data_IF_920219131899
#
_entry.id   IF_920219131899
#
_cell.length_a   1.000
_cell.length_b   1.000
_cell.length_c   1.000
_cell.angle_alpha   90.00
_cell.angle_beta   90.00
_cell.angle_gamma   90.00
#
_symmetry.space_group_name_H-M   'P 1'
#
loop_
_entity.id
_entity.type
_entity.pdbx_description
1 polymer ?
2 non-polymer ?
3 water ?
#
# COMPACT_ATOMS: atom_id res chain seq x y z
N UNK A 4 -14.57 -17.93 8.26
CA UNK A 4 -14.21 -17.07 7.13
C UNK A 4 -14.21 -17.85 5.82
N UNK A 5 -15.21 -17.60 4.99
CA UNK A 5 -15.33 -18.27 3.70
C UNK A 5 -14.08 -18.10 2.83
N UNK A 6 -13.43 -16.94 2.93
CA UNK A 6 -12.40 -16.58 1.96
C UNK A 6 -11.08 -17.33 2.13
N UNK A 7 -11.00 -18.18 3.15
CA UNK A 7 -9.87 -19.08 3.33
C UNK A 7 -9.99 -20.30 2.40
N UNK A 8 -11.06 -20.34 1.62
CA UNK A 8 -11.28 -21.46 0.73
C UNK A 8 -10.50 -21.32 -0.56
N UNK A 9 -9.95 -22.43 -1.03
CA UNK A 9 -9.21 -22.44 -2.27
C UNK A 9 -7.96 -21.54 -2.21
N UNK A 10 -7.45 -21.33 -1.00
CA UNK A 10 -6.31 -20.45 -0.80
C UNK A 10 -5.07 -20.98 -1.53
N UNK A 11 -4.99 -22.30 -1.64
CA UNK A 11 -3.88 -22.95 -2.31
C UNK A 11 -3.77 -22.38 -3.73
N UNK A 12 -4.91 -22.02 -4.29
CA UNK A 12 -4.94 -21.38 -5.60
C UNK A 12 -4.17 -20.05 -5.63
N UNK A 13 -4.36 -19.23 -4.59
CA UNK A 13 -3.65 -17.96 -4.48
C UNK A 13 -2.17 -18.24 -4.36
N UNK A 14 -1.86 -19.24 -3.54
CA UNK A 14 -0.49 -19.63 -3.30
C UNK A 14 0.20 -20.05 -4.59
N UNK A 15 -0.42 -20.97 -5.32
CA UNK A 15 0.14 -21.46 -6.57
C UNK A 15 0.32 -20.36 -7.62
N UNK A 16 -0.76 -19.63 -7.91
CA UNK A 16 -0.68 -18.59 -8.93
C UNK A 16 0.33 -17.50 -8.54
N UNK A 17 0.34 -17.08 -7.27
CA UNK A 17 1.24 -16.01 -6.84
C UNK A 17 2.71 -16.43 -6.92
N UNK A 18 2.99 -17.65 -6.47
CA UNK A 18 4.33 -18.23 -6.56
C UNK A 18 4.75 -18.39 -8.01
N UNK A 19 3.79 -18.72 -8.86
CA UNK A 19 4.05 -18.72 -10.29
C UNK A 19 4.49 -17.38 -10.86
N UNK A 20 3.80 -16.30 -10.46
CA UNK A 20 4.16 -14.98 -10.97
C UNK A 20 5.51 -14.57 -10.40
N UNK A 21 5.72 -14.91 -9.12
CA UNK A 21 6.97 -14.56 -8.45
C UNK A 21 8.15 -15.28 -9.11
N UNK A 22 7.92 -16.52 -9.51
CA UNK A 22 8.93 -17.28 -10.22
C UNK A 22 9.15 -16.75 -11.64
N UNK A 23 8.06 -16.44 -12.34
CA UNK A 23 8.20 -16.02 -13.76
C UNK A 23 8.61 -14.56 -14.02
N UNK A 24 8.52 -13.69 -13.02
CA UNK A 24 8.87 -12.28 -13.22
C UNK A 24 10.36 -12.05 -13.41
N UNK A 25 11.18 -13.00 -12.99
CA UNK A 25 12.61 -12.78 -13.04
C UNK A 25 13.39 -14.07 -13.23
N UNK A 26 14.66 -14.02 -12.91
CA UNK A 26 15.54 -15.16 -13.10
C UNK A 26 15.22 -16.25 -12.11
N UNK A 27 16.18 -17.14 -11.91
CA UNK A 27 16.08 -18.15 -10.87
C UNK A 27 16.24 -17.45 -9.52
N UNK A 28 15.76 -18.08 -8.46
CA UNK A 28 15.79 -17.45 -7.15
C UNK A 28 17.21 -17.39 -6.61
N UNK A 29 17.51 -16.30 -5.90
CA UNK A 29 18.75 -16.19 -5.15
C UNK A 29 18.69 -17.04 -3.88
N UNK A 30 19.85 -17.35 -3.29
CA UNK A 30 19.87 -18.07 -2.03
C UNK A 30 19.27 -17.20 -0.93
N UNK A 31 18.52 -17.81 -0.02
CA UNK A 31 17.94 -17.05 1.08
C UNK A 31 19.07 -16.66 2.02
N UNK A 32 19.48 -15.39 1.95
CA UNK A 32 20.53 -14.88 2.81
C UNK A 32 20.08 -13.66 3.61
N UNK A 33 18.76 -13.58 3.81
CA UNK A 33 18.14 -12.46 4.51
C UNK A 33 17.22 -12.99 5.61
N UNK A 34 17.14 -12.25 6.72
CA UNK A 34 16.30 -12.61 7.87
C UNK A 34 14.83 -12.85 7.50
N UNK A 35 14.21 -13.78 8.20
CA UNK A 35 12.84 -14.20 7.94
C UNK A 35 12.21 -14.56 9.28
N UNK A 36 10.99 -14.07 9.55
CA UNK A 36 10.45 -14.31 10.90
C UNK A 36 9.79 -15.67 11.10
N UNK A 37 10.55 -16.75 10.95
CA UNK A 37 10.02 -18.12 11.17
C UNK A 37 9.48 -18.31 12.59
N UNK A 38 10.14 -17.70 13.55
CA UNK A 38 9.66 -17.59 14.91
C UNK A 38 8.18 -17.16 14.93
N UNK A 39 7.91 -16.06 14.25
CA UNK A 39 6.57 -15.50 14.18
C UNK A 39 5.59 -16.47 13.52
N UNK A 40 5.99 -17.06 12.40
CA UNK A 40 5.10 -17.93 11.67
C UNK A 40 4.75 -19.16 12.50
N UNK A 41 5.72 -19.67 13.26
CA UNK A 41 5.48 -20.80 14.17
C UNK A 41 4.36 -20.43 15.12
N UNK A 42 4.49 -19.26 15.77
CA UNK A 42 3.45 -18.72 16.63
C UNK A 42 2.09 -18.63 15.92
N UNK A 43 2.08 -18.10 14.70
CA UNK A 43 0.83 -17.97 13.97
C UNK A 43 0.25 -19.34 13.59
N UNK A 44 1.13 -20.30 13.36
CA UNK A 44 0.67 -21.64 13.03
C UNK A 44 -0.33 -22.19 14.07
N UNK A 45 -0.15 -21.82 15.34
CA UNK A 45 -0.98 -22.35 16.41
C UNK A 45 -1.87 -21.30 17.09
N UNK A 46 -1.94 -20.12 16.50
CA UNK A 46 -2.82 -19.06 16.99
C UNK A 46 -4.25 -19.38 16.59
N UNK A 47 -5.22 -18.71 17.20
CA UNK A 47 -6.62 -18.87 16.85
C UNK A 47 -6.89 -18.40 15.43
N UNK A 48 -8.00 -18.84 14.85
CA UNK A 48 -8.31 -18.55 13.46
C UNK A 48 -8.47 -17.04 13.18
N UNK A 49 -9.15 -16.33 14.07
CA UNK A 49 -9.34 -14.90 13.88
C UNK A 49 -8.01 -14.19 13.74
N UNK A 50 -7.04 -14.62 14.54
CA UNK A 50 -5.72 -14.04 14.53
C UNK A 50 -4.97 -14.43 13.26
N UNK A 51 -5.19 -15.66 12.82
CA UNK A 51 -4.53 -16.13 11.60
C UNK A 51 -4.94 -15.29 10.38
N UNK A 52 -6.23 -15.05 10.25
CA UNK A 52 -6.77 -14.28 9.13
C UNK A 52 -6.32 -12.82 9.18
N UNK A 53 -6.34 -12.22 10.37
CA UNK A 53 -5.87 -10.85 10.53
C UNK A 53 -4.42 -10.79 10.12
N UNK A 54 -3.66 -11.80 10.51
CA UNK A 54 -2.25 -11.93 10.15
C UNK A 54 -2.03 -12.11 8.65
N UNK A 55 -2.94 -12.84 7.99
CA UNK A 55 -2.82 -13.02 6.56
C UNK A 55 -3.06 -11.68 5.85
N UNK A 56 -4.06 -10.93 6.31
CA UNK A 56 -4.34 -9.63 5.72
C UNK A 56 -3.17 -8.69 5.90
N UNK A 57 -2.64 -8.62 7.12
CA UNK A 57 -1.50 -7.76 7.42
C UNK A 57 -0.32 -8.07 6.52
N UNK A 58 0.03 -9.35 6.44
CA UNK A 58 1.17 -9.78 5.65
C UNK A 58 0.98 -9.57 4.14
N UNK A 59 -0.20 -9.93 3.64
CA UNK A 59 -0.50 -9.70 2.23
C UNK A 59 -0.30 -8.22 1.91
N UNK A 60 -0.78 -7.37 2.79
CA UNK A 60 -0.75 -5.95 2.48
C UNK A 60 0.68 -5.44 2.52
N UNK A 61 1.50 -6.02 3.39
CA UNK A 61 2.91 -5.64 3.50
C UNK A 61 3.67 -6.05 2.26
N UNK A 62 3.40 -7.27 1.78
CA UNK A 62 4.05 -7.75 0.56
C UNK A 62 3.65 -6.87 -0.62
N UNK A 63 2.36 -6.55 -0.74
CA UNK A 63 1.91 -5.69 -1.83
C UNK A 63 2.68 -4.37 -1.77
N UNK A 64 2.78 -3.80 -0.59
CA UNK A 64 3.41 -2.51 -0.43
C UNK A 64 4.89 -2.54 -0.75
N UNK A 65 5.54 -3.63 -0.35
CA UNK A 65 6.98 -3.82 -0.60
C UNK A 65 7.26 -3.89 -2.09
N UNK A 66 6.39 -4.60 -2.82
CA UNK A 66 6.66 -4.97 -4.21
C UNK A 66 6.20 -3.90 -5.19
N UNK A 67 5.34 -3.00 -4.71
CA UNK A 67 4.77 -1.92 -5.51
C UNK A 67 5.81 -0.81 -5.59
N UNK A 68 6.91 -1.08 -6.28
CA UNK A 68 8.07 -0.18 -6.24
C UNK A 68 8.78 -0.07 -7.59
N UNK A 69 8.00 -0.04 -8.66
CA UNK A 69 8.53 0.09 -10.01
C UNK A 69 9.59 1.20 -10.10
N UNK A 70 9.32 2.31 -9.42
CA UNK A 70 10.24 3.44 -9.40
C UNK A 70 11.62 3.12 -8.84
N UNK A 71 11.76 1.97 -8.17
CA UNK A 71 13.04 1.54 -7.59
C UNK A 71 13.56 0.23 -8.14
N UNK A 72 13.12 -0.14 -9.34
CA UNK A 72 13.45 -1.44 -9.89
C UNK A 72 14.24 -1.40 -11.21
N UNK A 73 14.87 -0.26 -11.51
CA UNK A 73 15.76 -0.18 -12.68
C UNK A 73 16.78 -1.28 -12.70
N UNK A 74 17.31 -1.60 -11.52
CA UNK A 74 18.41 -2.54 -11.40
C UNK A 74 17.98 -3.99 -11.64
N UNK A 75 16.67 -4.25 -11.67
CA UNK A 75 16.21 -5.59 -12.04
C UNK A 75 15.49 -5.59 -13.38
N UNK A 76 15.57 -6.74 -14.02
CA UNK A 76 14.99 -6.92 -15.32
C UNK A 76 13.62 -7.57 -15.22
N UNK A 77 13.07 -7.61 -14.01
CA UNK A 77 11.78 -8.26 -13.79
C UNK A 77 10.74 -7.70 -14.74
N UNK A 78 9.78 -8.53 -15.13
CA UNK A 78 8.72 -8.05 -16.00
C UNK A 78 7.73 -7.27 -15.15
N UNK A 79 7.56 -5.98 -15.44
CA UNK A 79 6.73 -5.14 -14.58
C UNK A 79 5.26 -5.50 -14.67
N UNK A 80 4.82 -5.99 -15.81
CA UNK A 80 3.44 -6.39 -15.93
C UNK A 80 3.21 -7.60 -15.02
N UNK A 81 4.20 -8.48 -14.92
CA UNK A 81 4.10 -9.62 -14.02
C UNK A 81 4.08 -9.11 -12.57
N UNK A 82 4.88 -8.10 -12.26
CA UNK A 82 4.81 -7.51 -10.94
C UNK A 82 3.39 -7.03 -10.64
N UNK A 83 2.81 -6.29 -11.57
CA UNK A 83 1.46 -5.76 -11.37
C UNK A 83 0.46 -6.91 -11.16
N UNK A 84 0.58 -7.98 -11.93
CA UNK A 84 -0.31 -9.11 -11.72
C UNK A 84 -0.15 -9.69 -10.31
N UNK A 85 1.10 -9.74 -9.86
CA UNK A 85 1.41 -10.28 -8.54
C UNK A 85 0.72 -9.46 -7.47
N UNK A 86 0.83 -8.15 -7.61
CA UNK A 86 0.20 -7.21 -6.69
C UNK A 86 -1.30 -7.44 -6.65
N UNK A 87 -1.87 -7.63 -7.84
CA UNK A 87 -3.32 -7.73 -8.00
C UNK A 87 -3.88 -9.02 -7.43
N UNK A 88 -3.21 -10.13 -7.70
CA UNK A 88 -3.67 -11.39 -7.18
C UNK A 88 -3.73 -11.31 -5.65
N UNK A 89 -2.68 -10.79 -5.05
CA UNK A 89 -2.66 -10.71 -3.59
C UNK A 89 -3.65 -9.66 -3.05
N UNK A 90 -3.92 -8.60 -3.83
CA UNK A 90 -4.80 -7.56 -3.29
C UNK A 90 -6.23 -8.03 -3.25
N UNK A 91 -6.61 -8.79 -4.28
CA UNK A 91 -7.96 -9.35 -4.32
C UNK A 91 -8.26 -10.33 -3.18
N UNK A 92 -7.33 -11.24 -2.88
CA UNK A 92 -7.52 -12.16 -1.78
C UNK A 92 -7.54 -11.37 -0.49
N UNK A 93 -6.62 -10.43 -0.36
CA UNK A 93 -6.56 -9.63 0.85
C UNK A 93 -7.86 -8.87 1.06
N UNK A 94 -8.35 -8.22 0.01
CA UNK A 94 -9.63 -7.50 0.11
C UNK A 94 -10.81 -8.42 0.52
N UNK A 95 -10.82 -9.67 0.06
CA UNK A 95 -11.83 -10.63 0.53
C UNK A 95 -11.71 -10.96 2.01
N UNK A 96 -10.50 -11.27 2.46
CA UNK A 96 -10.24 -11.57 3.87
C UNK A 96 -10.57 -10.41 4.81
N UNK A 97 -10.38 -9.18 4.32
CA UNK A 97 -10.71 -8.00 5.12
C UNK A 97 -12.19 -8.03 5.50
N UNK A 98 -13.01 -8.64 4.67
CA UNK A 98 -14.41 -8.77 4.99
C UNK A 98 -14.60 -9.55 6.31
N UNK A 99 -13.91 -10.69 6.45
CA UNK A 99 -14.01 -11.44 7.69
C UNK A 99 -13.45 -10.65 8.86
N UNK A 100 -12.34 -9.97 8.64
CA UNK A 100 -11.67 -9.24 9.73
C UNK A 100 -12.56 -8.14 10.32
N UNK A 101 -13.34 -7.50 9.45
CA UNK A 101 -14.33 -6.52 9.89
C UNK A 101 -15.30 -7.08 10.94
N UNK A 102 -15.51 -8.40 10.93
CA UNK A 102 -16.42 -9.02 11.90
C UNK A 102 -15.82 -9.25 13.28
N UNK A 103 -14.50 -9.23 13.38
CA UNK A 103 -13.84 -9.58 14.64
C UNK A 103 -13.80 -8.44 15.64
N UNK A 104 -13.75 -8.78 16.93
CA UNK A 104 -13.57 -7.81 17.99
C UNK A 104 -12.20 -7.17 17.89
N UNK A 105 -12.16 -5.85 17.84
CA UNK A 105 -10.89 -5.12 17.75
C UNK A 105 -10.36 -4.87 19.15
N UNK A 106 -9.29 -5.61 19.53
CA UNK A 106 -8.91 -6.00 20.90
C UNK A 106 -8.21 -4.97 21.79
N UNK A 107 -7.78 -5.48 22.95
CA UNK A 107 -7.26 -4.67 24.05
C UNK A 107 -5.94 -3.95 23.76
N UNK A 108 -4.96 -4.69 23.27
CA UNK A 108 -3.67 -4.10 22.92
C UNK A 108 -3.32 -4.51 21.50
N UNK A 109 -2.49 -3.71 20.82
CA UNK A 109 -1.98 -4.11 19.52
C UNK A 109 -1.37 -5.50 19.66
N UNK A 110 -1.77 -6.42 18.78
CA UNK A 110 -1.26 -7.79 18.84
C UNK A 110 0.23 -7.80 18.53
N UNK A 111 0.96 -8.69 19.16
CA UNK A 111 2.38 -8.76 18.94
C UNK A 111 2.70 -9.19 17.51
N UNK A 112 1.81 -9.94 16.88
CA UNK A 112 2.08 -10.35 15.50
C UNK A 112 2.07 -9.17 14.53
N UNK A 113 1.18 -8.20 14.76
CA UNK A 113 1.16 -7.01 13.90
C UNK A 113 2.44 -6.19 14.07
N UNK A 114 2.88 -6.04 15.31
CA UNK A 114 4.13 -5.36 15.60
C UNK A 114 5.34 -6.07 14.97
N UNK A 115 5.45 -7.38 15.18
CA UNK A 115 6.59 -8.13 14.68
C UNK A 115 6.63 -8.19 13.15
N UNK A 116 5.48 -8.48 12.52
CA UNK A 116 5.46 -8.53 11.05
C UNK A 116 5.80 -7.17 10.43
N UNK A 117 5.27 -6.08 10.97
CA UNK A 117 5.64 -4.76 10.51
C UNK A 117 7.13 -4.57 10.66
N UNK A 118 7.63 -4.90 11.83
CA UNK A 118 9.06 -4.80 12.11
C UNK A 118 9.90 -5.54 11.05
N UNK A 119 9.46 -6.75 10.68
CA UNK A 119 10.18 -7.49 9.66
C UNK A 119 10.14 -6.79 8.29
N UNK A 120 8.99 -6.29 7.88
CA UNK A 120 8.92 -5.64 6.58
C UNK A 120 9.67 -4.32 6.54
N UNK A 121 9.72 -3.65 7.67
CA UNK A 121 10.56 -2.49 7.85
C UNK A 121 11.99 -2.81 7.55
N UNK A 122 12.42 -3.91 8.12
CA UNK A 122 13.80 -4.35 7.95
C UNK A 122 14.12 -4.56 6.47
N UNK A 123 13.19 -5.21 5.77
CA UNK A 123 13.37 -5.51 4.36
C UNK A 123 13.51 -4.22 3.56
N UNK A 124 12.63 -3.26 3.82
CA UNK A 124 12.71 -1.98 3.13
C UNK A 124 14.06 -1.29 3.45
N UNK A 125 14.47 -1.33 4.71
CA UNK A 125 15.74 -0.75 5.10
C UNK A 125 16.89 -1.35 4.31
N UNK A 126 16.87 -2.66 4.14
CA UNK A 126 17.92 -3.36 3.41
C UNK A 126 17.96 -2.89 1.95
N UNK A 127 16.79 -2.75 1.34
CA UNK A 127 16.72 -2.34 -0.05
C UNK A 127 17.34 -0.95 -0.22
N UNK A 128 17.10 -0.09 0.75
CA UNK A 128 17.63 1.27 0.71
C UNK A 128 19.16 1.32 0.92
N UNK A 129 19.65 0.61 1.93
CA UNK A 129 21.09 0.49 2.19
C UNK A 129 21.83 0.07 0.95
N UNK A 130 21.21 -0.82 0.18
CA UNK A 130 21.86 -1.38 -0.99
C UNK A 130 21.49 -0.63 -2.25
N UNK A 131 20.84 0.52 -2.09
CA UNK A 131 20.48 1.33 -3.25
C UNK A 131 19.68 0.51 -4.26
N UNK A 132 18.79 -0.36 -3.76
CA UNK A 132 17.88 -1.12 -4.61
C UNK A 132 18.62 -1.85 -5.73
N UNK A 133 19.71 -2.50 -5.35
CA UNK A 133 20.52 -3.25 -6.30
C UNK A 133 19.75 -4.48 -6.75
N UNK A 134 20.21 -5.14 -7.79
CA UNK A 134 19.58 -6.37 -8.23
C UNK A 134 19.61 -7.45 -7.13
N UNK A 135 20.71 -7.57 -6.40
CA UNK A 135 20.78 -8.62 -5.36
C UNK A 135 20.00 -8.25 -4.11
N UNK A 136 19.85 -6.95 -3.82
CA UNK A 136 18.95 -6.55 -2.74
C UNK A 136 17.52 -6.94 -3.12
N UNK A 137 17.11 -6.61 -4.34
CA UNK A 137 15.78 -7.00 -4.82
C UNK A 137 15.61 -8.53 -4.84
N UNK A 138 16.65 -9.25 -5.23
CA UNK A 138 16.56 -10.71 -5.31
C UNK A 138 16.46 -11.34 -3.92
N UNK A 139 17.06 -10.71 -2.93
CA UNK A 139 16.85 -11.16 -1.55
C UNK A 139 15.38 -10.95 -1.18
N UNK A 140 14.85 -9.75 -1.44
CA UNK A 140 13.46 -9.49 -1.12
C UNK A 140 12.54 -10.52 -1.80
N UNK A 141 12.78 -10.76 -3.08
CA UNK A 141 12.02 -11.74 -3.84
C UNK A 141 12.11 -13.16 -3.21
N UNK A 142 13.32 -13.58 -2.86
CA UNK A 142 13.48 -14.88 -2.22
C UNK A 142 12.72 -14.91 -0.88
N UNK A 143 12.80 -13.82 -0.12
CA UNK A 143 12.10 -13.72 1.18
C UNK A 143 10.59 -13.82 1.02
N UNK A 144 10.04 -13.11 0.03
CA UNK A 144 8.60 -13.13 -0.24
C UNK A 144 8.12 -14.54 -0.59
N UNK A 145 8.95 -15.27 -1.34
CA UNK A 145 8.67 -16.68 -1.61
C UNK A 145 8.46 -17.44 -0.30
N UNK A 146 9.35 -17.23 0.67
CA UNK A 146 9.19 -17.87 1.96
C UNK A 146 7.91 -17.48 2.71
N UNK A 147 7.50 -16.21 2.61
CA UNK A 147 6.25 -15.80 3.25
C UNK A 147 5.10 -16.56 2.60
N UNK A 148 5.11 -16.63 1.28
CA UNK A 148 4.00 -17.22 0.56
C UNK A 148 3.87 -18.70 0.95
N UNK A 149 5.00 -19.38 1.12
CA UNK A 149 5.00 -20.81 1.47
C UNK A 149 4.43 -21.03 2.85
N UNK A 150 4.87 -20.23 3.82
CA UNK A 150 4.34 -20.34 5.17
C UNK A 150 2.88 -19.85 5.32
N UNK A 151 2.53 -18.77 4.63
CA UNK A 151 1.15 -18.29 4.66
C UNK A 151 0.17 -19.39 4.25
N UNK A 152 0.57 -20.19 3.28
CA UNK A 152 -0.27 -21.27 2.77
C UNK A 152 -0.53 -22.35 3.82
N UNK A 153 0.46 -22.58 4.67
CA UNK A 153 0.31 -23.52 5.77
C UNK A 153 -0.71 -22.97 6.75
N UNK A 154 -0.52 -21.71 7.12
CA UNK A 154 -1.45 -21.04 8.03
C UNK A 154 -2.87 -21.04 7.48
N UNK A 155 -3.03 -20.81 6.18
CA UNK A 155 -4.35 -20.83 5.58
C UNK A 155 -4.94 -22.23 5.65
N UNK A 156 -4.15 -23.23 5.26
CA UNK A 156 -4.60 -24.61 5.38
C UNK A 156 -5.11 -24.87 6.77
N UNK A 157 -4.26 -24.62 7.77
CA UNK A 157 -4.59 -24.93 9.16
C UNK A 157 -5.76 -24.10 9.64
N UNK A 158 -5.87 -22.88 9.12
CA UNK A 158 -6.95 -21.99 9.52
C UNK A 158 -8.30 -22.57 9.07
N UNK A 159 -8.39 -22.95 7.80
CA UNK A 159 -9.54 -23.67 7.28
C UNK A 159 -9.50 -25.13 7.78
N UNK B 4 7.81 14.21 -18.11
CA UNK B 4 6.97 13.06 -17.79
C UNK B 4 5.65 13.08 -18.55
N UNK B 5 5.48 12.11 -19.46
CA UNK B 5 4.30 12.01 -20.30
C UNK B 5 3.01 11.93 -19.48
N UNK B 6 3.04 11.21 -18.36
CA UNK B 6 1.82 10.90 -17.59
C UNK B 6 1.26 12.05 -16.75
N UNK B 7 1.87 13.23 -16.89
CA UNK B 7 1.29 14.46 -16.34
C UNK B 7 0.20 15.00 -17.25
N UNK B 8 0.23 14.59 -18.51
CA UNK B 8 -0.79 14.97 -19.46
C UNK B 8 -2.17 14.46 -19.06
N UNK B 9 -3.18 15.32 -19.18
CA UNK B 9 -4.55 14.90 -18.92
C UNK B 9 -4.73 14.47 -17.47
N UNK B 10 -3.89 14.99 -16.59
CA UNK B 10 -3.97 14.63 -15.18
C UNK B 10 -5.32 15.05 -14.62
N UNK B 11 -5.86 16.14 -15.15
CA UNK B 11 -7.18 16.62 -14.74
C UNK B 11 -8.23 15.52 -14.85
N UNK B 12 -8.03 14.59 -15.78
CA UNK B 12 -8.92 13.44 -15.89
C UNK B 12 -8.93 12.66 -14.58
N UNK B 13 -7.76 12.21 -14.15
CA UNK B 13 -7.69 11.43 -12.93
C UNK B 13 -8.20 12.23 -11.73
N UNK B 14 -7.99 13.54 -11.74
CA UNK B 14 -8.52 14.39 -10.68
C UNK B 14 -10.03 14.29 -10.66
N UNK B 15 -10.63 14.47 -11.82
CA UNK B 15 -12.07 14.49 -11.93
C UNK B 15 -12.69 13.13 -11.58
N UNK B 16 -12.17 12.08 -12.19
CA UNK B 16 -12.69 10.74 -11.97
C UNK B 16 -12.58 10.30 -10.52
N UNK B 17 -11.45 10.61 -9.89
CA UNK B 17 -11.19 10.15 -8.54
C UNK B 17 -11.97 11.00 -7.54
N UNK B 18 -12.09 12.29 -7.81
CA UNK B 18 -12.98 13.12 -7.01
C UNK B 18 -14.45 12.63 -7.11
N UNK B 19 -14.89 12.25 -8.30
CA UNK B 19 -16.23 11.70 -8.44
C UNK B 19 -16.45 10.42 -7.63
N UNK B 20 -15.52 9.47 -7.76
CA UNK B 20 -15.51 8.29 -6.89
C UNK B 20 -15.52 8.67 -5.41
N UNK B 21 -14.62 9.57 -5.00
CA UNK B 21 -14.55 9.95 -3.60
C UNK B 21 -15.89 10.49 -3.08
N UNK B 22 -16.55 11.27 -3.92
CA UNK B 22 -17.84 11.86 -3.59
C UNK B 22 -18.93 10.81 -3.61
N UNK B 23 -18.92 9.94 -4.61
CA UNK B 23 -20.01 8.98 -4.75
C UNK B 23 -19.99 7.88 -3.69
N UNK B 24 -18.84 7.63 -3.09
CA UNK B 24 -18.72 6.47 -2.22
C UNK B 24 -19.52 6.65 -0.92
N UNK B 25 -19.76 7.90 -0.53
CA UNK B 25 -20.36 8.13 0.77
C UNK B 25 -21.32 9.29 0.89
N UNK B 26 -21.68 9.90 -0.23
CA UNK B 26 -22.45 11.12 -0.11
C UNK B 26 -21.73 12.25 0.63
N UNK B 27 -22.37 12.79 1.67
CA UNK B 27 -22.09 14.16 2.13
C UNK B 27 -20.78 14.36 2.86
N UNK B 28 -19.90 15.19 2.31
CA UNK B 28 -18.63 15.50 2.96
C UNK B 28 -18.83 16.17 4.31
N UNK B 29 -17.98 15.82 5.26
CA UNK B 29 -17.95 16.51 6.54
C UNK B 29 -17.19 17.82 6.38
N UNK B 30 -17.25 18.69 7.38
CA UNK B 30 -16.45 19.90 7.35
C UNK B 30 -15.00 19.52 7.53
N UNK B 31 -14.08 20.31 7.00
CA UNK B 31 -12.66 20.02 7.21
C UNK B 31 -12.26 20.50 8.61
N UNK B 32 -12.02 19.55 9.51
CA UNK B 32 -11.60 19.86 10.88
C UNK B 32 -10.39 19.01 11.29
N UNK B 33 -9.52 18.75 10.31
CA UNK B 33 -8.36 17.92 10.51
C UNK B 33 -7.17 18.56 9.85
N UNK B 34 -6.00 18.50 10.51
CA UNK B 34 -4.77 19.08 9.99
C UNK B 34 -4.54 18.66 8.54
N UNK B 35 -4.08 19.59 7.70
CA UNK B 35 -3.79 19.30 6.30
C UNK B 35 -2.56 20.12 5.95
N UNK B 36 -1.54 19.47 5.36
CA UNK B 36 -0.21 20.06 5.10
C UNK B 36 -0.18 21.09 3.95
N UNK B 37 -1.00 22.14 4.04
CA UNK B 37 -1.08 23.18 3.03
C UNK B 37 0.28 23.88 2.86
N UNK B 38 0.97 23.92 3.99
CA UNK B 38 2.34 24.40 4.10
C UNK B 38 3.26 23.63 3.14
N UNK B 39 3.08 22.31 3.09
CA UNK B 39 3.88 21.44 2.22
C UNK B 39 3.56 21.63 0.75
N UNK B 40 2.27 21.70 0.46
CA UNK B 40 1.83 21.79 -0.93
C UNK B 40 2.32 23.06 -1.58
N UNK B 41 2.42 24.13 -0.79
CA UNK B 41 2.94 25.39 -1.28
C UNK B 41 4.40 25.24 -1.65
N UNK B 42 5.16 24.58 -0.78
CA UNK B 42 6.55 24.26 -1.08
C UNK B 42 6.63 23.48 -2.40
N UNK B 43 5.73 22.50 -2.57
CA UNK B 43 5.76 21.63 -3.75
C UNK B 43 5.31 22.37 -5.00
N UNK B 44 4.46 23.37 -4.80
CA UNK B 44 3.94 24.18 -5.89
C UNK B 44 5.06 24.85 -6.71
N UNK B 45 6.12 25.23 -6.01
CA UNK B 45 7.25 25.91 -6.66
C UNK B 45 8.51 25.04 -6.61
N UNK B 46 8.33 23.73 -6.69
CA UNK B 46 9.45 22.80 -6.71
C UNK B 46 9.77 22.41 -8.14
N UNK B 47 10.96 21.86 -8.34
CA UNK B 47 11.35 21.34 -9.64
C UNK B 47 10.40 20.21 -10.02
N UNK B 48 10.17 20.06 -11.31
CA UNK B 48 9.27 19.03 -11.80
C UNK B 48 9.57 17.63 -11.25
N UNK B 49 10.84 17.24 -11.19
CA UNK B 49 11.19 15.90 -10.71
C UNK B 49 10.68 15.68 -9.29
N UNK B 50 10.80 16.69 -8.45
CA UNK B 50 10.38 16.53 -7.07
C UNK B 50 8.84 16.52 -7.00
N UNK B 51 8.19 17.30 -7.85
CA UNK B 51 6.74 17.29 -7.92
C UNK B 51 6.22 15.92 -8.34
N UNK B 52 6.80 15.36 -9.39
CA UNK B 52 6.43 14.02 -9.81
C UNK B 52 6.69 12.99 -8.70
N UNK B 53 7.85 13.08 -8.05
CA UNK B 53 8.14 12.14 -6.97
C UNK B 53 7.09 12.29 -5.87
N UNK B 54 6.79 13.54 -5.51
CA UNK B 54 5.82 13.83 -4.48
C UNK B 54 4.40 13.34 -4.83
N UNK B 55 3.98 13.47 -6.09
CA UNK B 55 2.71 12.90 -6.53
C UNK B 55 2.63 11.38 -6.29
N UNK B 56 3.70 10.67 -6.60
CA UNK B 56 3.71 9.21 -6.43
C UNK B 56 3.58 8.82 -4.96
N UNK B 57 4.36 9.50 -4.12
CA UNK B 57 4.40 9.22 -2.69
C UNK B 57 3.02 9.43 -2.12
N UNK B 58 2.39 10.53 -2.52
CA UNK B 58 1.10 10.94 -1.98
C UNK B 58 -0.05 10.02 -2.45
N UNK B 59 -0.08 9.73 -3.74
CA UNK B 59 -1.01 8.75 -4.28
C UNK B 59 -0.95 7.44 -3.49
N UNK B 60 0.28 6.93 -3.28
CA UNK B 60 0.45 5.65 -2.61
C UNK B 60 0.01 5.71 -1.14
N UNK B 61 0.27 6.83 -0.49
CA UNK B 61 -0.22 7.07 0.84
C UNK B 61 -1.74 7.05 0.86
N UNK B 62 -2.36 7.78 -0.07
CA UNK B 62 -3.83 7.79 -0.12
C UNK B 62 -4.36 6.38 -0.33
N UNK B 63 -3.75 5.66 -1.27
CA UNK B 63 -4.13 4.28 -1.51
C UNK B 63 -4.02 3.47 -0.22
N UNK B 64 -2.88 3.56 0.45
CA UNK B 64 -2.68 2.77 1.66
C UNK B 64 -3.68 3.11 2.76
N UNK B 65 -4.01 4.40 2.86
CA UNK B 65 -4.96 4.91 3.85
C UNK B 65 -6.37 4.39 3.61
N UNK B 66 -6.82 4.41 2.36
CA UNK B 66 -8.21 4.08 2.03
C UNK B 66 -8.44 2.58 1.88
N UNK B 67 -7.37 1.82 1.74
CA UNK B 67 -7.46 0.37 1.57
C UNK B 67 -7.61 -0.29 2.95
N UNK B 68 -8.74 -0.04 3.60
CA UNK B 68 -8.92 -0.35 5.02
C UNK B 68 -10.32 -0.85 5.32
N UNK B 69 -10.80 -1.70 4.41
CA UNK B 69 -12.15 -2.22 4.50
C UNK B 69 -12.42 -2.97 5.80
N UNK B 70 -11.39 -3.56 6.39
CA UNK B 70 -11.55 -4.30 7.64
C UNK B 70 -11.83 -3.34 8.80
N UNK B 71 -11.55 -2.06 8.60
CA UNK B 71 -11.77 -1.04 9.63
C UNK B 71 -12.89 -0.06 9.26
N UNK B 72 -13.68 -0.42 8.26
CA UNK B 72 -14.72 0.46 7.76
C UNK B 72 -16.16 0.09 8.12
N UNK B 73 -16.32 -0.72 9.16
CA UNK B 73 -17.66 -1.06 9.62
C UNK B 73 -18.52 0.14 9.91
N UNK B 74 -17.92 1.16 10.50
CA UNK B 74 -18.65 2.32 10.98
C UNK B 74 -19.20 3.24 9.90
N UNK B 75 -18.83 3.04 8.65
CA UNK B 75 -19.33 3.90 7.57
C UNK B 75 -20.17 3.15 6.54
N UNK B 76 -20.98 3.90 5.79
CA UNK B 76 -21.88 3.31 4.83
C UNK B 76 -21.30 3.21 3.43
N UNK B 77 -20.00 3.48 3.32
CA UNK B 77 -19.37 3.70 2.02
C UNK B 77 -19.50 2.50 1.08
N UNK B 78 -19.67 2.79 -0.21
CA UNK B 78 -19.82 1.75 -1.21
C UNK B 78 -18.47 1.09 -1.51
N UNK B 79 -18.29 -0.18 -1.12
CA UNK B 79 -16.96 -0.80 -1.20
C UNK B 79 -16.50 -1.04 -2.63
N UNK B 80 -17.46 -1.21 -3.52
CA UNK B 80 -17.11 -1.26 -4.92
C UNK B 80 -16.45 0.06 -5.36
N UNK B 81 -17.00 1.17 -4.90
CA UNK B 81 -16.48 2.49 -5.31
C UNK B 81 -15.13 2.73 -4.65
N UNK B 82 -15.00 2.31 -3.39
CA UNK B 82 -13.73 2.38 -2.69
C UNK B 82 -12.64 1.69 -3.52
N UNK B 83 -12.92 0.46 -3.95
CA UNK B 83 -11.99 -0.32 -4.75
C UNK B 83 -11.63 0.34 -6.08
N UNK B 84 -12.64 0.81 -6.80
CA UNK B 84 -12.42 1.56 -8.03
C UNK B 84 -11.53 2.79 -7.78
N UNK B 85 -11.76 3.45 -6.64
CA UNK B 85 -10.95 4.62 -6.26
C UNK B 85 -9.48 4.23 -6.07
N UNK B 86 -9.24 3.15 -5.32
CA UNK B 86 -7.89 2.64 -5.15
C UNK B 86 -7.29 2.33 -6.52
N UNK B 87 -8.06 1.64 -7.36
CA UNK B 87 -7.60 1.23 -8.69
C UNK B 87 -7.18 2.40 -9.55
N UNK B 88 -8.03 3.43 -9.60
CA UNK B 88 -7.76 4.59 -10.43
C UNK B 88 -6.47 5.30 -10.00
N UNK B 89 -6.29 5.50 -8.69
CA UNK B 89 -5.07 6.14 -8.18
C UNK B 89 -3.86 5.24 -8.37
N UNK B 90 -4.03 3.93 -8.13
CA UNK B 90 -2.92 3.03 -8.31
C UNK B 90 -2.41 3.09 -9.74
N UNK B 91 -3.32 3.12 -10.71
CA UNK B 91 -2.91 3.11 -12.10
C UNK B 91 -2.15 4.37 -12.50
N UNK B 92 -2.59 5.52 -12.02
CA UNK B 92 -1.87 6.76 -12.29
C UNK B 92 -0.51 6.72 -11.59
N UNK B 93 -0.51 6.24 -10.35
CA UNK B 93 0.73 6.16 -9.60
C UNK B 93 1.73 5.27 -10.34
N UNK B 94 1.23 4.14 -10.85
CA UNK B 94 2.08 3.19 -11.55
C UNK B 94 2.70 3.81 -12.81
N UNK B 95 1.94 4.66 -13.50
CA UNK B 95 2.49 5.38 -14.67
C UNK B 95 3.58 6.35 -14.24
N UNK B 96 3.31 7.14 -13.20
CA UNK B 96 4.26 8.17 -12.78
C UNK B 96 5.55 7.55 -12.27
N UNK B 97 5.46 6.35 -11.69
CA UNK B 97 6.63 5.65 -11.18
C UNK B 97 7.63 5.36 -12.30
N UNK B 98 7.12 5.09 -13.50
CA UNK B 98 7.96 4.94 -14.68
C UNK B 98 8.80 6.19 -14.95
N UNK B 99 8.24 7.37 -14.66
CA UNK B 99 9.02 8.60 -14.78
C UNK B 99 10.03 8.72 -13.64
N UNK B 100 9.61 8.41 -12.41
CA UNK B 100 10.50 8.55 -11.26
C UNK B 100 11.71 7.64 -11.44
N UNK B 101 11.46 6.49 -12.06
CA UNK B 101 12.51 5.51 -12.34
C UNK B 101 13.67 6.10 -13.15
N UNK B 102 13.38 7.16 -13.91
CA UNK B 102 14.38 7.80 -14.76
C UNK B 102 15.20 8.88 -14.03
N UNK B 103 14.67 9.38 -12.93
CA UNK B 103 15.30 10.48 -12.19
C UNK B 103 16.45 10.00 -11.33
N UNK B 104 17.32 10.94 -10.94
CA UNK B 104 18.38 10.62 -10.00
C UNK B 104 17.81 10.08 -8.69
N UNK B 105 18.57 9.25 -8.01
CA UNK B 105 18.13 8.70 -6.73
C UNK B 105 19.15 8.93 -5.62
N UNK B 106 18.94 10.00 -4.84
CA UNK B 106 19.77 10.30 -3.66
C UNK B 106 19.58 9.23 -2.58
N UNK B 107 20.52 9.11 -1.65
CA UNK B 107 20.32 8.23 -0.51
C UNK B 107 19.39 8.88 0.51
N UNK B 108 19.46 10.20 0.62
CA UNK B 108 18.71 10.90 1.65
C UNK B 108 17.25 11.10 1.25
N UNK B 109 16.36 11.16 2.24
CA UNK B 109 14.95 11.49 1.95
C UNK B 109 14.72 12.99 1.98
N UNK B 110 14.23 13.53 0.88
CA UNK B 110 13.83 14.93 0.82
C UNK B 110 12.88 15.26 1.96
N UNK B 111 12.81 16.53 2.34
CA UNK B 111 11.99 16.88 3.48
C UNK B 111 10.54 16.58 3.19
N UNK B 112 10.15 16.73 1.92
CA UNK B 112 8.75 16.54 1.55
C UNK B 112 8.30 15.09 1.65
N UNK B 113 9.22 14.15 1.42
CA UNK B 113 8.89 12.74 1.66
C UNK B 113 8.61 12.51 3.13
N UNK B 114 9.54 12.97 3.98
CA UNK B 114 9.42 12.88 5.42
C UNK B 114 8.13 13.53 5.92
N UNK B 115 7.84 14.72 5.41
CA UNK B 115 6.66 15.45 5.81
C UNK B 115 5.33 14.83 5.36
N UNK B 116 5.27 14.34 4.12
CA UNK B 116 4.02 13.78 3.64
C UNK B 116 3.73 12.50 4.44
N UNK B 117 4.78 11.73 4.71
CA UNK B 117 4.60 10.50 5.49
C UNK B 117 4.09 10.87 6.87
N UNK B 118 4.67 11.92 7.45
CA UNK B 118 4.31 12.35 8.79
C UNK B 118 2.81 12.66 8.83
N UNK B 119 2.34 13.45 7.88
CA UNK B 119 0.92 13.78 7.81
C UNK B 119 0.03 12.54 7.74
N UNK B 120 0.32 11.62 6.82
CA UNK B 120 -0.52 10.43 6.71
C UNK B 120 -0.43 9.51 7.91
N UNK B 121 0.70 9.53 8.60
CA UNK B 121 0.82 8.79 9.84
C UNK B 121 -0.11 9.41 10.90
N UNK B 122 -0.25 10.72 10.86
CA UNK B 122 -1.16 11.42 11.76
C UNK B 122 -2.62 11.02 11.50
N UNK B 123 -2.98 10.91 10.22
CA UNK B 123 -4.35 10.55 9.86
C UNK B 123 -4.67 9.18 10.40
N UNK B 124 -3.74 8.26 10.26
CA UNK B 124 -3.93 6.91 10.72
C UNK B 124 -4.07 6.88 12.24
N UNK B 125 -3.18 7.59 12.90
CA UNK B 125 -3.23 7.75 14.35
C UNK B 125 -4.61 8.24 14.77
N UNK B 126 -5.14 9.21 14.02
CA UNK B 126 -6.46 9.75 14.32
C UNK B 126 -7.54 8.68 14.23
N UNK B 127 -7.64 8.02 13.07
CA UNK B 127 -8.60 6.94 12.93
C UNK B 127 -8.49 5.98 14.10
N UNK B 128 -7.27 5.67 14.51
CA UNK B 128 -7.03 4.66 15.55
C UNK B 128 -7.50 5.14 16.94
N UNK B 129 -7.12 6.35 17.32
CA UNK B 129 -7.62 6.94 18.55
C UNK B 129 -9.14 6.88 18.59
N UNK B 130 -9.77 7.32 17.49
CA UNK B 130 -11.21 7.46 17.44
C UNK B 130 -11.89 6.13 17.11
N UNK B 131 -11.11 5.06 17.09
CA UNK B 131 -11.65 3.72 16.90
C UNK B 131 -12.35 3.55 15.57
N UNK B 132 -11.83 4.22 14.53
CA UNK B 132 -12.38 4.08 13.19
C UNK B 132 -13.88 4.38 13.12
N UNK B 133 -14.30 5.35 13.91
CA UNK B 133 -15.65 5.88 13.84
C UNK B 133 -15.96 6.48 12.47
N UNK B 134 -17.23 6.43 12.09
CA UNK B 134 -17.74 7.15 10.92
C UNK B 134 -17.25 8.60 10.91
N UNK B 135 -17.29 9.25 12.07
CA UNK B 135 -16.83 10.63 12.18
C UNK B 135 -15.36 10.76 11.80
N UNK B 136 -14.55 9.78 12.21
CA UNK B 136 -13.12 9.79 11.88
C UNK B 136 -12.91 9.58 10.38
N UNK B 137 -13.54 8.54 9.85
CA UNK B 137 -13.45 8.26 8.43
C UNK B 137 -13.90 9.44 7.57
N UNK B 138 -15.01 10.09 7.92
CA UNK B 138 -15.46 11.25 7.17
C UNK B 138 -14.44 12.39 7.21
N UNK B 139 -13.72 12.54 8.31
CA UNK B 139 -12.64 13.51 8.35
C UNK B 139 -11.53 13.12 7.36
N UNK B 140 -11.13 11.85 7.39
CA UNK B 140 -10.11 11.35 6.50
C UNK B 140 -10.54 11.52 5.04
N UNK B 141 -11.80 11.27 4.76
CA UNK B 141 -12.36 11.42 3.43
C UNK B 141 -12.31 12.89 2.96
N UNK B 142 -12.69 13.82 3.82
CA UNK B 142 -12.62 15.23 3.46
C UNK B 142 -11.18 15.66 3.23
N UNK B 143 -10.27 15.11 4.04
CA UNK B 143 -8.84 15.40 3.90
C UNK B 143 -8.30 14.91 2.55
N UNK B 144 -8.65 13.69 2.19
CA UNK B 144 -8.24 13.14 0.90
C UNK B 144 -8.76 14.02 -0.25
N UNK B 145 -9.98 14.53 -0.13
CA UNK B 145 -10.49 15.46 -1.14
C UNK B 145 -9.53 16.62 -1.31
N UNK B 146 -9.10 17.19 -0.19
CA UNK B 146 -8.15 18.29 -0.23
C UNK B 146 -6.85 17.93 -0.91
N UNK B 147 -6.34 16.73 -0.63
CA UNK B 147 -5.14 16.26 -1.29
C UNK B 147 -5.32 16.24 -2.79
N UNK B 148 -6.42 15.66 -3.24
CA UNK B 148 -6.67 15.54 -4.68
C UNK B 148 -6.76 16.92 -5.36
N UNK B 149 -7.39 17.87 -4.70
CA UNK B 149 -7.53 19.20 -5.27
C UNK B 149 -6.17 19.88 -5.42
N UNK B 150 -5.33 19.78 -4.39
CA UNK B 150 -4.01 20.43 -4.45
C UNK B 150 -3.05 19.66 -5.36
N UNK B 151 -3.17 18.34 -5.39
CA UNK B 151 -2.34 17.56 -6.30
C UNK B 151 -2.59 17.96 -7.75
N UNK B 152 -3.84 18.26 -8.05
CA UNK B 152 -4.21 18.63 -9.39
C UNK B 152 -3.51 19.91 -9.83
N UNK B 153 -3.35 20.86 -8.91
CA UNK B 153 -2.64 22.11 -9.20
C UNK B 153 -1.16 21.86 -9.43
N UNK B 154 -0.60 20.94 -8.67
CA UNK B 154 0.79 20.55 -8.88
C UNK B 154 0.98 19.96 -10.26
N UNK B 155 0.13 19.04 -10.65
CA UNK B 155 0.29 18.37 -11.93
C UNK B 155 0.11 19.34 -13.09
N UNK B 156 -0.77 20.33 -12.93
CA UNK B 156 -0.92 21.40 -13.92
C UNK B 156 0.38 22.17 -14.15
N UNK B 157 0.96 22.69 -13.07
CA UNK B 157 2.18 23.46 -13.16
C UNK B 157 3.40 22.63 -13.55
N UNK B 158 3.42 21.37 -13.16
CA UNK B 158 4.53 20.48 -13.54
C UNK B 158 4.54 20.28 -15.05
N UNK B 159 3.36 20.14 -15.64
CA UNK B 159 3.24 20.01 -17.10
C UNK B 159 3.38 21.36 -17.82
N UNK B 160 2.72 22.38 -17.27
CA UNK B 160 2.67 23.69 -17.92
C UNK B 160 3.98 24.48 -17.73
#
# INVERSE_FOLDING_TARGET
GSTCEWLGRYRIITTESLNLLKNMGGKYADLETPFPSRLYTLMDKSKVEDQVKFLVLTLDHIIHLMDAREHMNSVNWDQNTVEDFLNILHRKSSDLKECVARYAKPAHKESYEIRIKRHFRTLKKILKKKQYSAEAWEQIRRVVKSHLQRMDIIASNARVNPRV
GSTCEWLGRYRIITTESLNLLKNMGGKYADLETPFPSRLYTLMDKSKVEDQVKFLVLTLDHIIHLMDAREHMNSVNWDQNTVEDFLNILHRKSSDLKECVARYAKPAHKESYEIRIKRHFRTLKKILKKKQYSAEAWEQIRRVVKSHLQRMDIIASNARVNPRV
#
